data_IF_131458064921
#
_entry.id   IF_131458064921
#
_cell.length_a   1.000
_cell.length_b   1.000
_cell.length_c   1.000
_cell.angle_alpha   90.00
_cell.angle_beta   90.00
_cell.angle_gamma   90.00
#
_symmetry.space_group_name_H-M   'P 1'
#
loop_
_entity.id
_entity.type
_entity.pdbx_description
1 polymer ?
#
# COMPACT_ATOMS: atom_id res chain seq x y z
N UNK A 1 -30.48 3.56 25.84
CA UNK A 1 -29.89 4.54 25.12
C UNK A 1 -29.52 4.57 23.82
N UNK A 2 -30.33 4.85 22.67
CA UNK A 2 -29.65 4.74 21.49
C UNK A 2 -28.87 5.75 21.07
N UNK A 3 -27.71 5.65 20.72
CA UNK A 3 -26.81 7.07 19.90
C UNK A 3 -28.04 7.49 18.85
N UNK A 4 -27.78 8.41 19.10
CA UNK A 4 -28.54 9.19 17.88
C UNK A 4 -27.54 8.86 16.56
N UNK A 5 -27.95 8.08 15.38
CA UNK A 5 -27.13 8.21 14.22
C UNK A 5 -26.48 9.64 14.08
N UNK A 6 -25.15 9.50 14.38
CA UNK A 6 -24.50 10.12 13.95
C UNK A 6 -24.08 10.86 12.58
N UNK A 7 -24.36 11.75 12.11
CA UNK A 7 -24.69 12.48 10.86
C UNK A 7 -23.15 12.29 9.77
N UNK A 8 -23.47 12.28 8.54
CA UNK A 8 -22.36 11.81 7.15
C UNK A 8 -20.76 13.34 7.78
N UNK A 9 -21.48 14.51 7.84
CA UNK A 9 -20.75 15.51 8.49
C UNK A 9 -20.13 15.22 9.53
N UNK A 10 -20.74 15.05 10.50
CA UNK A 10 -20.09 14.79 12.02
C UNK A 10 -19.09 13.35 11.81
N UNK A 11 -18.99 12.55 10.86
CA UNK A 11 -18.11 11.84 10.70
C UNK A 11 -17.16 12.31 10.30
N UNK A 12 -17.31 13.06 8.99
CA UNK A 12 -15.97 13.42 7.96
C UNK A 12 -15.37 14.44 9.04
N UNK A 13 -15.85 15.23 9.80
CA UNK A 13 -15.10 16.22 10.68
C UNK A 13 -14.19 15.68 11.71
N UNK A 14 -14.80 14.33 12.49
CA UNK A 14 -14.42 13.65 13.34
C UNK A 14 -12.62 13.18 12.53
N UNK A 15 -12.81 12.25 11.20
CA UNK A 15 -11.76 12.02 10.56
C UNK A 15 -10.93 13.05 10.40
N UNK A 16 -11.34 14.05 10.04
CA UNK A 16 -10.22 14.79 9.69
C UNK A 16 -9.65 15.62 10.64
N UNK A 17 -10.61 15.67 12.11
CA UNK A 17 -9.41 15.68 13.09
C UNK A 17 -8.71 15.27 13.80
N UNK A 18 -8.95 13.68 13.58
CA UNK A 18 -7.84 12.32 13.62
C UNK A 18 -6.77 13.24 12.53
N UNK A 19 -6.86 12.75 11.39
CA UNK A 19 -5.72 13.30 9.96
C UNK A 19 -5.04 14.15 10.60
N UNK A 20 -5.26 15.32 11.08
CA UNK A 20 -4.48 16.30 11.68
C UNK A 20 -3.38 16.12 12.92
N UNK A 21 -4.19 15.43 13.28
CA UNK A 21 -3.29 14.90 14.90
C UNK A 21 -2.17 13.98 14.46
N UNK A 22 -2.37 12.90 13.48
CA UNK A 22 -1.73 12.46 12.85
C UNK A 22 -0.58 12.84 12.03
N UNK A 23 -0.69 13.88 11.45
CA UNK A 23 0.00 14.58 10.94
C UNK A 23 0.98 15.51 11.54
N UNK A 24 0.13 16.03 12.31
CA UNK A 24 1.31 16.80 13.59
C UNK A 24 2.42 16.21 14.26
N UNK A 25 2.17 14.64 14.92
CA UNK A 25 2.90 13.88 15.27
C UNK A 25 4.01 13.13 14.01
N UNK A 26 3.69 13.32 13.05
CA UNK A 26 4.08 12.54 12.27
C UNK A 26 5.28 13.68 11.29
N UNK A 27 4.66 14.77 11.63
CA UNK A 27 5.76 16.01 10.62
C UNK A 27 7.61 15.63 11.25
N UNK A 28 8.15 15.14 11.94
CA UNK A 28 8.91 15.24 12.38
C UNK A 28 9.63 13.76 11.32
N UNK A 29 8.55 12.63 11.54
CA UNK A 29 9.46 11.36 11.26
C UNK A 29 9.65 11.73 9.69
N UNK A 30 8.31 12.41 9.06
CA UNK A 30 8.49 12.36 7.43
C UNK A 30 9.59 13.13 6.90
N UNK A 31 9.64 14.29 7.97
CA UNK A 31 11.06 15.60 7.94
C UNK A 31 12.74 14.58 7.69
N UNK A 32 12.27 13.57 8.64
CA UNK A 32 13.56 12.57 8.65
C UNK A 32 13.83 11.56 7.72
N UNK A 33 12.84 10.92 7.50
CA UNK A 33 12.35 10.18 6.53
C UNK A 33 12.86 10.33 5.33
N UNK A 34 12.41 12.00 4.60
CA UNK A 34 12.71 12.46 3.35
C UNK A 34 14.46 12.42 3.16
N UNK A 35 15.12 13.03 4.05
CA UNK A 35 16.42 13.06 4.30
C UNK A 35 17.27 11.68 4.19
N UNK A 36 16.39 10.91 4.73
CA UNK A 36 17.36 9.56 4.46
C UNK A 36 16.96 9.11 3.03
N UNK A 37 16.02 9.83 2.19
CA UNK A 37 16.00 9.22 0.48
C UNK A 37 16.74 10.19 0.06
N UNK A 38 17.12 11.33 0.73
CA UNK A 38 18.12 12.20 -0.14
C UNK A 38 19.70 11.23 0.01
N UNK A 39 20.21 10.98 1.22
CA UNK A 39 21.29 9.80 1.17
C UNK A 39 20.97 8.41 0.31
N UNK A 40 20.30 8.28 0.50
CA UNK A 40 20.13 7.01 -0.15
C UNK A 40 20.17 7.18 -1.81
N UNK A 41 19.66 7.90 -2.26
CA UNK A 41 19.87 8.70 -3.93
C UNK A 41 21.14 8.99 -3.73
N UNK A 42 21.97 9.10 -3.27
CA UNK A 42 23.19 10.03 -3.13
C UNK A 42 23.22 11.56 -3.53
N UNK A 43 21.89 12.21 -2.91
CA UNK A 43 22.15 13.80 -3.80
C UNK A 43 23.01 14.36 -3.21
N UNK A 44 23.81 15.22 -4.00
CA UNK A 44 24.48 15.90 -3.49
C UNK A 44 24.05 17.54 -3.41
N UNK A 45 23.57 17.61 -2.29
CA UNK A 45 23.25 19.09 -2.16
C UNK A 45 24.44 19.71 -1.44
N UNK A 46 24.63 20.32 -2.61
CA UNK A 46 25.30 21.84 -2.68
C UNK A 46 24.96 23.02 -2.23
N UNK A 47 24.10 22.94 -1.74
CA UNK A 47 23.65 24.34 -1.40
C UNK A 47 24.18 25.10 -0.30
N UNK A 48 24.30 24.23 0.67
CA UNK A 48 25.33 24.62 2.21
C UNK A 48 26.87 24.35 1.98
N UNK A 49 27.47 24.18 0.46
CA UNK A 49 28.83 24.35 0.03
C UNK A 49 29.35 25.51 0.02
N UNK A 50 30.59 26.00 0.68
CA UNK A 50 31.50 27.03 0.23
C UNK A 50 32.28 26.62 -1.06
N UNK A 51 32.01 27.35 -2.48
CA UNK A 51 32.08 27.18 -3.62
C UNK A 51 33.45 26.49 -3.88
N UNK A 52 34.63 27.01 -3.10
CA UNK A 52 36.06 26.61 -2.59
C UNK A 52 36.55 25.18 -2.08
N UNK A 53 35.43 24.35 -1.55
CA UNK A 53 35.07 22.67 -1.15
C UNK A 53 34.95 22.16 -2.21
N UNK A 54 35.47 21.29 -2.25
CA UNK A 54 35.62 19.69 -3.16
C UNK A 54 34.82 19.05 -1.94
N UNK A 55 33.68 18.25 -2.07
CA UNK A 55 33.09 17.23 -1.47
C UNK A 55 33.07 15.76 -2.00
N UNK A 56 34.17 14.73 -2.09
CA UNK A 56 33.82 13.79 -2.07
C UNK A 56 32.79 12.76 -1.53
N UNK A 57 31.47 12.42 -2.08
CA UNK A 57 30.41 11.60 -1.53
C UNK A 57 30.66 10.28 -1.61
N UNK A 58 31.28 9.30 -0.84
CA UNK A 58 31.48 8.12 -0.93
C UNK A 58 29.79 7.71 -0.39
N UNK A 59 28.98 6.92 -1.25
CA UNK A 59 27.74 6.23 -1.04
C UNK A 59 28.11 4.81 0.04
N UNK A 60 28.23 4.48 0.79
CA UNK A 60 28.63 3.32 1.18
C UNK A 60 27.52 2.92 1.93
N UNK A 61 26.37 3.72 2.48
CA UNK A 61 25.11 3.21 3.04
C UNK A 61 23.93 2.52 2.19
N UNK A 62 24.18 3.46 0.95
CA UNK A 62 23.45 3.33 -0.47
C UNK A 62 23.96 2.03 -0.93
N UNK A 63 25.05 1.23 -1.19
CA UNK A 63 25.32 0.50 -1.37
C UNK A 63 25.16 -0.71 -0.89
N UNK A 64 24.88 -0.25 0.54
CA UNK A 64 24.67 -1.78 1.27
C UNK A 64 22.75 -1.46 1.06
N UNK A 65 22.02 -0.74 1.12
CA UNK A 65 20.92 -0.86 1.37
C UNK A 65 20.68 -1.41 0.32
N UNK A 66 21.09 -1.18 -1.17
CA UNK A 66 20.57 -1.51 -2.67
C UNK A 66 20.97 -2.80 -2.59
N UNK A 67 22.18 -3.58 -2.12
CA UNK A 67 22.52 -5.29 -1.89
C UNK A 67 21.11 -5.68 -1.16
N UNK A 68 21.29 -5.03 -0.34
CA UNK A 68 20.04 -5.99 1.04
C UNK A 68 18.26 -5.64 -0.09
N UNK A 69 18.26 -4.74 -0.77
CA UNK A 69 16.77 -4.92 -1.54
C UNK A 69 17.04 -6.07 -2.50
N UNK A 70 18.09 -5.87 -3.19
CA UNK A 70 18.23 -7.22 -4.19
C UNK A 70 18.00 -8.27 -3.61
N UNK A 71 19.04 -8.81 -2.54
CA UNK A 71 18.82 -10.20 -2.31
C UNK A 71 17.09 -10.27 -1.80
N UNK A 72 16.21 -9.46 -1.19
CA UNK A 72 15.00 -9.72 -0.43
C UNK A 72 13.84 -9.69 -1.74
N UNK A 73 14.26 -9.02 -2.58
CA UNK A 73 13.36 -8.85 -4.01
C UNK A 73 13.28 -10.30 -4.50
N UNK A 74 14.95 -10.92 -4.35
CA UNK A 74 14.78 -12.31 -5.43
C UNK A 74 14.13 -13.39 -4.72
N UNK A 75 13.87 -13.14 -3.58
CA UNK A 75 13.60 -14.39 -2.55
C UNK A 75 11.83 -14.47 -2.67
N UNK A 76 11.78 -15.92 -3.43
CA UNK A 76 10.30 -16.32 -3.52
C UNK A 76 10.28 -17.10 -2.26
N UNK A 77 9.07 -16.82 -2.02
CA UNK A 77 8.49 -17.34 -0.45
C UNK A 77 8.20 -18.83 -1.18
N UNK A 78 8.26 -19.97 -0.02
CA UNK A 78 7.47 -21.44 -0.22
C UNK A 78 6.47 -21.33 1.16
N UNK A 79 5.21 -21.36 0.45
CA UNK A 79 4.08 -21.54 1.46
C UNK A 79 4.13 -22.81 1.91
N UNK A 80 4.14 -23.03 2.65
CA UNK A 80 3.58 -24.47 3.76
C UNK A 80 2.64 -23.81 4.90
N UNK A 81 1.51 -24.28 4.65
CA UNK A 81 0.07 -24.38 5.35
C UNK A 81 -0.02 -25.62 6.17
N UNK A 82 -0.86 -25.39 7.24
CA UNK A 82 -1.54 -26.46 7.84
C UNK A 82 -2.80 -26.45 8.08
N UNK A 83 -3.92 -27.22 7.66
CA UNK A 83 -5.19 -26.94 8.25
C UNK A 83 -5.26 -27.75 9.71
N UNK A 84 -5.38 -26.22 11.06
CA UNK A 84 -5.18 -27.02 12.15
C UNK A 84 -6.86 -28.28 12.80
N UNK A 85 -7.95 -27.91 11.81
CA UNK A 85 -9.06 -28.56 12.42
C UNK A 85 -9.13 -29.92 11.93
N UNK A 86 -8.35 -30.63 10.68
CA UNK A 86 -8.86 -32.43 10.51
C UNK A 86 -7.63 -32.43 10.66
N UNK A 87 -7.17 -32.89 11.55
CA UNK A 87 -6.45 -33.99 12.07
C UNK A 87 -6.68 -35.11 12.86
N UNK A 88 -6.86 -36.17 12.28
CA UNK A 88 -7.57 -37.53 12.76
C UNK A 88 -6.34 -38.17 13.81
N UNK A 89 -6.72 -38.81 14.43
CA UNK A 89 -5.70 -39.83 14.97
C UNK A 89 -5.64 -41.27 14.47
N UNK A 90 -4.50 -41.13 14.22
CA UNK A 90 -4.17 -42.90 13.49
C UNK A 90 -4.15 -43.98 14.26
N UNK A 91 -4.36 -44.89 13.36
CA UNK A 91 -4.67 -46.62 14.56
C UNK A 91 -3.13 -46.70 15.30
N UNK A 92 -2.44 -45.56 14.87
CA UNK A 92 -1.24 -46.29 15.77
C UNK A 92 -1.08 -44.98 17.01
N UNK A 93 -1.92 -44.03 17.17
CA UNK A 93 -2.01 -43.10 18.01
C UNK A 93 -1.06 -41.71 17.29
N UNK A 94 -0.83 -41.77 16.28
CA UNK A 94 0.02 -40.28 15.57
C UNK A 94 -0.90 -39.51 14.89
N UNK A 95 -1.38 -38.56 15.35
CA UNK A 95 -1.57 -37.58 14.89
C UNK A 95 -1.69 -37.13 12.91
N UNK A 96 -2.41 -37.45 12.27
CA UNK A 96 -2.05 -37.44 10.68
C UNK A 96 -3.12 -36.50 10.23
N UNK A 97 -3.33 -35.43 9.24
CA UNK A 97 -4.02 -35.62 8.14
C UNK A 97 -4.38 -36.39 7.61
N UNK A 98 -6.21 -36.17 7.27
CA UNK A 98 -6.72 -36.62 6.48
C UNK A 98 -6.47 -36.56 4.43
N UNK A 99 -6.07 -37.81 3.90
CA UNK A 99 -5.66 -37.73 2.75
C UNK A 99 -6.69 -36.35 1.71
N UNK A 100 -7.61 -36.10 2.28
CA UNK A 100 -8.10 -35.02 1.30
C UNK A 100 -7.99 -33.52 1.85
N UNK A 101 -7.48 -33.74 3.13
CA UNK A 101 -7.01 -32.51 3.96
C UNK A 101 -5.59 -32.50 3.26
N UNK A 102 -4.73 -33.05 3.15
CA UNK A 102 -3.52 -32.84 2.56
C UNK A 102 -3.50 -32.18 1.08
N UNK A 103 -4.43 -33.35 0.21
CA UNK A 103 -4.93 -32.24 -0.97
C UNK A 103 -5.53 -31.29 -1.14
N UNK A 104 -6.72 -30.68 -0.23
CA UNK A 104 -6.94 -29.34 -0.23
C UNK A 104 -5.35 -28.19 0.48
N UNK A 105 -4.38 -29.05 0.98
CA UNK A 105 -3.36 -28.46 1.44
C UNK A 105 -2.64 -28.16 0.12
N UNK A 106 -1.96 -28.73 -0.17
CA UNK A 106 -1.46 -29.13 -1.64
C UNK A 106 -2.02 -27.94 -2.55
N UNK A 107 -3.25 -27.87 -2.78
CA UNK A 107 -4.05 -26.85 -3.77
C UNK A 107 -4.04 -25.76 -3.51
N UNK A 108 -3.83 -25.47 -1.88
CA UNK A 108 -3.95 -23.88 -1.58
C UNK A 108 -2.48 -23.61 -1.55
N UNK A 109 -1.57 -24.19 -1.30
CA UNK A 109 -0.25 -23.78 -1.87
C UNK A 109 0.16 -23.47 -2.76
N UNK A 110 -0.21 -24.22 -3.92
CA UNK A 110 0.11 -24.22 -5.32
C UNK A 110 -0.84 -23.21 -5.72
N UNK A 111 -1.73 -22.57 -5.33
CA UNK A 111 -2.84 -21.77 -5.71
C UNK A 111 -1.89 -20.27 -5.20
N UNK A 112 -1.37 -19.95 -4.13
CA UNK A 112 -0.92 -18.92 -3.34
C UNK A 112 0.33 -18.75 -4.17
N UNK A 113 0.83 -19.87 -4.10
CA UNK A 113 2.65 -20.09 -5.31
C UNK A 113 2.10 -19.59 -6.48
N UNK A 114 0.99 -19.97 -7.22
CA UNK A 114 0.73 -19.00 -8.81
C UNK A 114 0.08 -17.93 -8.18
N UNK A 115 0.00 -17.51 -7.78
CA UNK A 115 -0.69 -16.28 -6.84
C UNK A 115 0.02 -15.11 -7.02
N UNK A 116 1.46 -15.71 -6.39
CA UNK A 116 3.24 -14.75 -6.19
C UNK A 116 3.37 -14.94 -7.75
N UNK A 117 3.64 -15.91 -8.43
CA UNK A 117 4.32 -15.85 -9.54
C UNK A 117 3.96 -15.22 -10.40
N UNK A 118 3.11 -15.05 -10.76
CA UNK A 118 1.99 -15.15 -12.18
C UNK A 118 0.79 -13.36 -11.30
N UNK A 119 0.87 -12.87 -10.83
CA UNK A 119 -0.04 -11.69 -9.96
C UNK A 119 -0.20 -11.12 -11.70
N UNK A 120 -1.57 -10.59 -11.33
CA UNK A 120 -2.37 -9.95 -12.53
C UNK A 120 -1.02 -8.75 -12.64
N UNK A 121 -1.02 -8.36 -14.25
CA UNK A 121 0.31 -7.26 -14.35
C UNK A 121 1.60 -7.04 -14.17
N UNK A 122 2.06 -7.67 -13.05
CA UNK A 122 3.55 -7.37 -12.29
C UNK A 122 3.83 -8.47 -11.48
N UNK A 123 5.12 -9.13 -11.92
CA UNK A 123 5.42 -9.93 -10.78
C UNK A 123 5.25 -9.56 -8.76
N UNK A 124 4.96 -10.51 -8.23
CA UNK A 124 5.33 -9.87 -6.77
C UNK A 124 6.02 -9.67 -6.47
N UNK A 125 7.76 -10.35 -6.68
CA UNK A 125 8.73 -9.75 -6.46
C UNK A 125 9.25 -8.32 -6.71
N UNK A 126 8.42 -7.90 -8.07
CA UNK A 126 8.84 -6.11 -8.44
C UNK A 126 7.72 -5.23 -7.67
N UNK A 127 6.48 -6.16 -7.30
CA UNK A 127 5.58 -4.46 -6.25
C UNK A 127 6.00 -5.06 -4.82
N UNK A 128 6.51 -6.14 -4.68
CA UNK A 128 7.12 -5.85 -2.97
C UNK A 128 8.34 -4.68 -2.82
N UNK A 129 9.09 -4.47 -4.30
CA UNK A 129 10.10 -3.64 -3.97
C UNK A 129 10.51 -2.63 -3.32
N UNK A 130 9.12 -1.65 -4.03
CA UNK A 130 8.66 -0.54 -3.33
C UNK A 130 8.72 -0.33 -1.47
N UNK A 131 7.97 -1.68 -0.90
CA UNK A 131 7.79 -1.74 0.47
C UNK A 131 9.09 -2.21 1.04
N UNK A 132 10.03 -2.78 0.57
CA UNK A 132 11.25 -3.21 1.04
C UNK A 132 11.68 -2.06 1.07
N UNK A 133 12.36 -1.21 -0.15
CA UNK A 133 12.83 -0.05 -0.01
C UNK A 133 12.96 0.81 1.21
N UNK A 134 11.20 0.95 1.49
CA UNK A 134 10.91 2.06 2.22
C UNK A 134 11.18 1.19 3.63
N UNK A 135 10.99 -0.13 4.24
CA UNK A 135 11.37 -0.63 4.83
C UNK A 135 13.08 -0.30 5.18
N UNK A 136 13.79 -0.48 4.11
CA UNK A 136 15.32 -0.28 4.37
C UNK A 136 15.66 1.10 4.61
N UNK A 137 14.95 2.14 4.34
CA UNK A 137 15.72 3.64 4.09
C UNK A 137 15.20 4.39 5.46
N UNK A 138 13.92 4.22 5.65
CA UNK A 138 13.12 4.35 6.62
C UNK A 138 12.56 3.80 7.73
N UNK A 139 12.55 2.15 7.85
CA UNK A 139 12.52 1.33 9.11
C UNK A 139 11.26 0.79 8.68
N UNK A 140 10.46 1.08 8.07
CA UNK A 140 8.75 0.63 7.37
C UNK A 140 8.34 1.07 6.70
N UNK A 141 8.13 -0.12 5.63
CA UNK A 141 7.47 0.07 4.49
C UNK A 141 5.87 -0.51 4.90
N UNK A 142 4.65 0.32 3.96
CA UNK A 142 3.25 -0.41 3.83
C UNK A 142 3.05 -1.27 2.89
N UNK A 143 1.86 -2.25 2.70
CA UNK A 143 0.85 -2.33 1.74
C UNK A 143 -0.24 -2.46 2.28
N UNK A 144 -1.07 -2.59 1.25
CA UNK A 144 -2.37 -2.70 1.02
C UNK A 144 -2.61 -4.25 0.68
N UNK A 145 -3.09 -5.03 1.20
CA UNK A 145 -3.80 -6.49 0.55
C UNK A 145 -4.98 -6.83 0.22
N UNK A 146 -5.57 -6.15 -1.00
CA UNK A 146 -6.85 -6.35 -1.32
C UNK A 146 -7.26 -7.23 -1.54
N UNK A 147 -8.69 -7.44 -1.63
CA UNK A 147 -9.21 -8.39 -2.44
C UNK A 147 -9.97 -8.14 -3.25
N UNK A 148 -9.31 -8.56 -4.66
CA UNK A 148 -9.81 -8.09 -6.07
C UNK A 148 -10.96 -8.86 -6.70
N UNK A 149 -11.48 -8.41 -7.37
CA UNK A 149 -12.63 -9.40 -7.59
C UNK A 149 -12.97 -8.90 -9.60
N UNK A 150 -12.40 -9.78 -10.13
CA UNK A 150 -12.34 -9.80 -11.64
C UNK A 150 -13.45 -10.41 -12.50
N UNK A 151 -14.22 -9.80 -13.19
CA UNK A 151 -15.04 -10.58 -14.09
C UNK A 151 -14.15 -10.85 -16.11
N UNK A 152 -13.78 -12.23 -15.86
CA UNK A 152 -12.91 -12.11 -17.37
C UNK A 152 -14.19 -12.73 -18.33
N UNK A 153 -14.65 -11.71 -19.46
CA UNK A 153 -15.14 -12.12 -20.86
C UNK A 153 -14.02 -13.14 -21.61
N UNK A 154 -13.96 -13.82 -21.53
CA UNK A 154 -13.40 -14.95 -22.52
C UNK A 154 -14.42 -15.27 -23.63
N UNK A 155 -13.81 -15.24 -25.10
CA UNK A 155 -14.43 -15.58 -26.07
C UNK A 155 -13.99 -16.72 -27.00
N UNK A 156 -14.60 -17.72 -26.61
CA UNK A 156 -14.25 -18.98 -27.65
C UNK A 156 -15.40 -19.49 -28.67
N UNK A 157 -14.66 -20.19 -29.48
CA UNK A 157 -15.70 -20.83 -31.08
C UNK A 157 -15.99 -21.95 -30.15
N UNK A 158 -17.71 -22.15 -30.43
CA UNK A 158 -18.09 -23.42 -30.50
C UNK A 158 -17.81 -24.84 -31.20
N UNK A 159 -16.83 -26.05 -30.92
CA UNK A 159 -16.37 -27.30 -31.48
C UNK A 159 -16.95 -27.83 -31.15
N UNK A 160 -17.61 -29.13 -32.49
CA UNK A 160 -18.22 -30.09 -32.25
C UNK A 160 -17.32 -31.33 -31.49
N UNK A 161 -18.03 -32.78 -31.27
CA UNK A 161 -17.01 -33.55 -31.30
C UNK A 161 -16.10 -34.26 -31.68
N UNK A 162 -16.07 -33.59 -32.87
CA UNK A 162 -14.97 -34.04 -34.33
C UNK A 162 -14.09 -32.89 -34.27
N UNK A 163 -14.10 -31.77 -33.88
CA UNK A 163 -13.34 -30.15 -33.51
C UNK A 163 -13.22 -30.05 -34.08
N UNK A 164 -14.73 -29.55 -35.24
CA UNK A 164 -14.56 -28.30 -36.15
C UNK A 164 -15.69 -27.60 -35.48
N UNK A 165 -15.40 -26.53 -35.64
CA UNK A 165 -15.98 -25.34 -35.64
C UNK A 165 -17.53 -25.27 -36.29
N UNK A 166 -18.51 -25.07 -35.04
CA UNK A 166 -19.86 -25.35 -35.58
C UNK A 166 -20.64 -24.59 -35.73
N UNK A 167 -20.44 -22.85 -35.38
CA UNK A 167 -20.51 -21.40 -35.98
C UNK A 167 -19.73 -20.82 -36.30
N UNK A 168 -19.45 -19.96 -37.14
CA UNK A 168 -18.17 -19.07 -37.60
C UNK A 168 -18.96 -17.59 -37.25
N UNK A 169 -19.85 -17.22 -36.74
CA UNK A 169 -21.25 -15.82 -36.69
C UNK A 169 -20.98 -15.19 -35.24
N UNK A 170 -21.17 -16.48 -34.28
CA UNK A 170 -20.99 -16.01 -32.69
C UNK A 170 -20.36 -16.67 -32.12
N UNK A 171 -19.54 -15.39 -31.28
CA UNK A 171 -19.16 -16.01 -30.24
C UNK A 171 -19.39 -16.26 -29.05
N UNK A 172 -19.18 -17.34 -28.33
CA UNK A 172 -19.37 -17.88 -27.21
C UNK A 172 -18.62 -17.02 -26.04
N UNK A 173 -19.29 -15.99 -25.65
CA UNK A 173 -18.71 -15.43 -24.58
C UNK A 173 -19.10 -16.10 -23.15
N UNK A 174 -17.78 -16.82 -22.71
CA UNK A 174 -17.74 -17.36 -21.25
C UNK A 174 -17.16 -16.43 -20.61
N UNK A 175 -18.07 -15.69 -19.43
CA UNK A 175 -17.63 -14.97 -18.61
C UNK A 175 -17.67 -15.87 -17.45
N UNK A 176 -16.09 -16.09 -16.82
CA UNK A 176 -15.06 -16.28 -15.27
C UNK A 176 -15.02 -15.34 -14.80
N UNK A 177 -16.07 -15.94 -13.76
CA UNK A 177 -15.74 -14.99 -12.68
C UNK A 177 -14.56 -15.44 -11.31
N UNK A 178 -13.93 -14.40 -11.34
CA UNK A 178 -12.33 -14.60 -10.32
C UNK A 178 -12.43 -13.73 -9.23
N UNK A 179 -11.82 -14.26 -8.30
CA UNK A 179 -11.25 -13.10 -7.50
C UNK A 179 -9.80 -14.16 -6.48
N UNK A 180 -9.00 -13.19 -6.20
CA UNK A 180 -7.72 -13.39 -6.15
C UNK A 180 -7.31 -11.99 -4.77
N UNK A 181 -6.06 -12.44 -4.54
CA UNK A 181 -5.41 -11.67 -3.52
C UNK A 181 -4.39 -10.57 -4.05
N UNK A 182 -4.68 -9.63 -4.14
CA UNK A 182 -3.58 -8.39 -4.14
C UNK A 182 -2.80 -7.68 -3.32
N UNK A 183 -1.66 -7.01 -3.99
CA UNK A 183 -1.10 -6.33 -3.28
C UNK A 183 -0.46 -5.13 -3.72
N UNK A 184 -0.63 -3.65 -3.21
CA UNK A 184 -0.77 -2.37 -3.68
C UNK A 184 0.63 -1.91 -2.56
N UNK A 185 1.75 -1.66 -2.80
CA UNK A 185 2.60 -0.75 -2.25
C UNK A 185 2.06 0.85 -2.02
N UNK A 186 1.87 1.07 -0.72
CA UNK A 186 1.69 2.18 0.00
C UNK A 186 3.06 3.17 0.40
N UNK A 187 3.01 4.33 -0.40
CA UNK A 187 3.89 5.16 0.03
C UNK A 187 4.00 5.52 1.47
N UNK A 188 5.35 4.96 1.76
CA UNK A 188 5.71 5.56 3.34
C UNK A 188 4.86 7.43 3.84
N UNK A 189 4.79 8.26 3.15
CA UNK A 189 4.32 9.56 3.45
C UNK A 189 2.77 9.78 3.15
N UNK A 190 2.34 8.91 2.96
CA UNK A 190 0.79 8.97 2.59
C UNK A 190 0.53 7.86 3.93
N UNK A 191 0.88 7.12 4.98
CA UNK A 191 0.57 6.38 5.50
C UNK A 191 0.24 7.09 6.88
N UNK A 192 -0.66 7.25 7.50
CA UNK A 192 -1.13 7.77 9.16
C UNK A 192 -1.27 6.75 10.19
N UNK A 193 -0.74 6.62 10.92
CA UNK A 193 -1.26 5.88 11.97
C UNK A 193 -1.30 6.72 13.31
N UNK A 194 -2.94 6.13 14.14
CA UNK A 194 -3.49 6.86 15.09
C UNK A 194 -1.93 6.92 16.21
N UNK A 195 -1.64 8.49 16.71
CA UNK A 195 -0.78 8.71 17.68
C UNK A 195 -0.47 7.91 19.32
N UNK A 196 0.27 7.83 19.42
CA UNK A 196 0.56 6.63 20.46
C UNK A 196 0.29 5.55 20.70
N UNK A 197 0.25 4.95 19.45
CA UNK A 197 -0.09 3.18 19.45
C UNK A 197 1.02 2.44 19.27
N UNK A 198 1.26 1.86 20.39
CA UNK A 198 2.76 0.78 20.58
C UNK A 198 2.82 -0.02 19.38
N UNK A 199 2.05 -0.50 18.64
CA UNK A 199 1.95 -1.36 17.77
C UNK A 199 1.44 -1.41 16.50
N UNK A 200 1.61 -1.03 15.34
CA UNK A 200 0.83 -1.27 14.13
C UNK A 200 -0.87 -1.73 13.85
N UNK A 201 -1.04 -2.94 14.00
CA UNK A 201 -1.93 -3.95 14.25
C UNK A 201 -2.99 -3.74 15.55
N UNK A 202 -2.49 -2.78 16.45
CA UNK A 202 -2.93 -2.81 17.54
C UNK A 202 -3.76 -1.13 17.54
N UNK A 203 -3.26 -0.06 16.82
CA UNK A 203 -4.09 1.18 16.24
C UNK A 203 -5.17 1.18 16.59
N UNK A 204 -5.87 2.23 16.87
CA UNK A 204 -7.21 2.41 16.85
C UNK A 204 -7.94 2.66 15.57
N UNK A 205 -6.74 3.57 14.67
CA UNK A 205 -7.08 3.86 13.22
C UNK A 205 -5.96 3.94 12.07
N UNK A 206 -6.00 3.71 11.36
CA UNK A 206 -5.05 3.96 9.75
C UNK A 206 -5.88 5.03 9.02
N UNK A 207 -5.13 5.66 8.51
CA UNK A 207 -5.54 6.92 7.54
C UNK A 207 -4.30 6.50 6.33
N UNK A 208 -4.85 6.22 5.24
CA UNK A 208 -4.19 6.56 3.90
C UNK A 208 -4.71 7.93 2.92
N UNK A 209 -3.59 8.53 2.57
CA UNK A 209 -3.73 9.46 1.72
C UNK A 209 -3.68 9.16 0.39
N UNK A 210 -4.26 9.43 -0.55
CA UNK A 210 -4.00 8.88 -1.89
C UNK A 210 -4.19 9.89 -3.04
N UNK A 211 -3.64 10.03 -3.98
CA UNK A 211 -3.77 11.05 -5.27
C UNK A 211 -4.02 10.08 -6.48
N UNK A 212 -5.23 10.54 -6.46
CA UNK A 212 -5.74 9.80 -7.77
C UNK A 212 -6.60 11.21 -9.03
N UNK A 213 -7.11 10.36 -10.56
CA UNK A 213 -7.63 11.13 -11.04
C UNK A 213 -8.91 11.23 -10.71
N UNK A 214 -9.67 12.61 -11.06
CA UNK A 214 -11.45 12.11 -10.74
C UNK A 214 -12.20 11.15 -12.21
N UNK A 215 -11.46 10.86 -13.02
CA UNK A 215 -11.38 10.10 -14.32
C UNK A 215 -11.31 8.42 -13.79
N UNK A 216 -10.20 8.35 -13.47
CA UNK A 216 -10.09 6.89 -12.96
C UNK A 216 -10.83 6.53 -11.61
N UNK A 217 -11.43 7.70 -10.57
CA UNK A 217 -12.13 7.23 -9.58
C UNK A 217 -13.44 7.11 -9.68
N UNK A 218 -14.17 7.61 -10.86
CA UNK A 218 -15.07 7.55 -11.52
C UNK A 218 -14.98 6.14 -12.00
N UNK A 219 -14.10 6.02 -12.48
CA UNK A 219 -13.89 4.07 -13.53
C UNK A 219 -13.97 3.23 -12.29
N UNK A 220 -13.72 3.42 -11.74
CA UNK A 220 -13.89 2.25 -10.43
C UNK A 220 -15.17 1.99 -10.00
N UNK A 221 -16.42 2.76 -9.90
CA UNK A 221 -17.24 2.38 -9.55
C UNK A 221 -17.64 2.38 -8.27
N UNK A 222 -16.95 2.77 -7.42
CA UNK A 222 -17.16 2.24 -5.92
C UNK A 222 -17.19 3.66 -5.00
N UNK A 223 -17.21 4.68 -5.56
CA UNK A 223 -17.52 5.99 -4.47
C UNK A 223 -19.13 6.23 -4.91
N UNK A 224 -19.40 7.28 -4.37
CA UNK A 224 -20.55 7.79 -4.52
C UNK A 224 -20.65 9.01 -5.41
N UNK A 225 -21.18 9.05 -7.14
CA UNK A 225 -20.86 9.51 -8.08
C UNK A 225 -21.21 11.14 -7.61
N UNK A 226 -22.62 11.18 -6.33
CA UNK A 226 -23.08 12.65 -6.04
C UNK A 226 -21.70 13.59 -5.29
N UNK A 227 -20.78 12.54 -4.28
CA UNK A 227 -19.77 12.55 -3.79
C UNK A 227 -18.88 13.56 -4.35
N UNK A 228 -18.65 12.37 -5.66
CA UNK A 228 -17.22 12.80 -6.78
C UNK A 228 -17.34 14.18 -7.20
N UNK A 229 -18.76 14.89 -7.52
CA UNK A 229 -19.32 16.18 -8.24
C UNK A 229 -18.44 17.11 -7.39
N UNK A 230 -18.54 17.14 -6.22
CA UNK A 230 -18.14 17.82 -4.83
C UNK A 230 -16.81 18.46 -4.29
N UNK A 231 -15.99 17.45 -4.98
CA UNK A 231 -14.60 17.52 -5.02
C UNK A 231 -13.74 18.42 -5.40
N UNK A 232 -12.51 19.16 -4.82
CA UNK A 232 -11.82 20.28 -5.70
C UNK A 232 -10.93 19.22 -6.09
N UNK A 233 -11.03 19.73 -7.60
CA UNK A 233 -10.66 19.77 -8.68
C UNK A 233 -9.25 20.08 -9.02
N UNK A 234 -9.02 21.08 -8.31
CA UNK A 234 -7.75 22.16 -8.89
C UNK A 234 -6.63 22.22 -7.04
N UNK A 235 -7.07 21.02 -7.13
CA UNK A 235 -6.12 21.08 -5.73
C UNK A 235 -4.30 20.99 -6.12
N UNK A 236 -3.90 22.05 -6.08
CA UNK A 236 -2.61 22.62 -6.20
C UNK A 236 -1.75 21.63 -5.13
N UNK A 237 -1.26 20.34 -5.11
CA UNK A 237 -0.58 19.80 -4.07
C UNK A 237 -0.10 20.26 -3.04
N UNK A 238 -0.59 20.06 -2.06
CA UNK A 238 0.04 20.29 -0.88
C UNK A 238 1.67 20.43 -1.09
N UNK A 239 2.24 21.16 -0.83
CA UNK A 239 3.92 21.40 -1.48
C UNK A 239 4.31 20.72 -0.44
N UNK A 240 4.66 20.62 1.07
CA UNK A 240 5.08 19.91 1.55
C UNK A 240 5.37 18.36 1.24
N UNK A 241 3.76 17.56 1.55
CA UNK A 241 3.56 16.21 1.01
C UNK A 241 4.17 15.92 -0.60
N UNK A 242 3.95 17.01 -1.28
CA UNK A 242 4.97 17.04 -2.71
C UNK A 242 6.23 16.65 -2.11
N UNK A 243 6.83 17.70 -1.61
CA UNK A 243 8.60 17.58 -1.26
C UNK A 243 8.57 15.99 -0.50
N UNK A 244 7.89 15.24 0.64
CA UNK A 244 8.40 14.46 1.21
C UNK A 244 8.36 13.20 -0.38
N UNK A 245 6.95 13.09 -0.87
CA UNK A 245 7.12 12.09 -2.44
C UNK A 245 7.58 12.37 -3.35
N UNK A 246 8.15 13.78 -4.02
CA UNK A 246 9.68 14.03 -4.40
C UNK A 246 11.03 13.36 -3.55
N UNK A 247 11.38 13.59 -2.32
CA UNK A 247 12.43 13.18 -1.91
C UNK A 247 12.58 11.11 -2.34
N UNK A 248 11.32 10.71 -2.11
CA UNK A 248 11.15 9.22 -2.30
C UNK A 248 11.45 9.23 -3.82
N UNK A 249 10.68 9.67 -4.94
CA UNK A 249 10.49 9.72 -5.94
C UNK A 249 11.32 9.78 -6.96
N UNK A 250 12.72 10.36 -6.24
CA UNK A 250 13.74 11.81 -7.15
C UNK A 250 14.62 10.25 -8.05
N UNK A 251 14.46 10.91 -9.53
CA UNK A 251 15.46 10.40 -10.04
C UNK A 251 16.66 11.25 -9.90
N UNK A 252 18.05 10.56 -10.25
CA UNK A 252 19.27 11.64 -10.39
C UNK A 252 19.45 12.50 -10.86
N UNK A 253 19.75 13.40 -10.06
CA UNK A 253 19.95 15.12 -11.38
C UNK A 253 18.46 15.66 -11.74
N UNK A 254 17.48 14.82 -11.50
CA UNK A 254 15.74 15.56 -11.96
C UNK A 254 15.87 17.04 -11.04
N UNK A 255 15.76 17.72 -12.10
CA UNK A 255 15.65 19.29 -11.27
C UNK A 255 14.06 20.13 -10.89
N UNK A 256 12.94 19.53 -11.03
CA UNK A 256 11.56 18.82 -10.83
C UNK A 256 10.74 17.64 -12.12
N UNK A 257 9.90 17.18 -10.91
CA UNK A 257 8.83 16.75 -11.91
C UNK A 257 7.53 17.49 -11.84
N UNK A 258 7.47 18.30 -13.02
CA UNK A 258 6.47 19.23 -12.58
C UNK A 258 5.20 18.24 -12.96
N UNK A 259 4.15 18.25 -12.05
CA UNK A 259 2.65 17.92 -11.68
C UNK A 259 1.94 18.71 -13.31
N UNK A 260 1.21 17.66 -13.97
CA UNK A 260 0.91 17.75 -15.06
C UNK A 260 -0.84 18.41 -14.82
N UNK A 261 -0.48 20.23 -14.81
CA UNK A 261 -2.16 21.02 -14.34
C UNK A 261 -2.85 20.82 -15.41
N UNK A 262 -2.69 19.86 -16.33
CA UNK A 262 -4.23 19.69 -17.40
C UNK A 262 -4.99 18.43 -17.06
N UNK A 263 -4.27 18.08 -16.07
CA UNK A 263 -5.37 16.65 -15.30
C UNK A 263 -5.90 17.15 -14.12
N UNK A 264 -6.97 16.86 -14.05
CA UNK A 264 -8.29 17.15 -12.81
C UNK A 264 -7.34 16.07 -11.62
N UNK A 265 -6.40 16.24 -10.36
CA UNK A 265 -6.56 15.63 -9.37
C UNK A 265 -7.41 15.68 -8.17
N UNK A 266 -7.78 15.02 -8.03
CA UNK A 266 -8.24 14.51 -6.32
C UNK A 266 -7.70 14.19 -5.22
N UNK A 267 -7.79 14.66 -3.89
CA UNK A 267 -6.89 13.90 -2.36
C UNK A 267 -8.06 12.88 -1.93
N UNK A 268 -7.98 11.54 -1.65
CA UNK A 268 -8.58 10.87 -1.20
C UNK A 268 -7.67 10.69 0.34
N UNK A 269 -8.62 10.27 1.25
CA UNK A 269 -7.93 9.88 2.31
C UNK A 269 -8.91 8.38 2.95
N UNK A 270 -8.67 7.17 2.62
CA UNK A 270 -9.05 6.10 2.70
C UNK A 270 -9.20 5.90 4.51
N UNK A 271 -10.05 5.68 5.33
CA UNK A 271 -10.08 5.91 6.71
C UNK A 271 -10.84 4.68 7.23
N UNK A 272 -9.83 3.56 7.87
CA UNK A 272 -9.92 2.47 8.36
C UNK A 272 -9.91 2.59 9.85
N UNK A 273 -11.14 1.75 10.49
CA UNK A 273 -10.83 1.45 12.23
C UNK A 273 -10.68 0.37 12.74
N UNK A 274 -10.34 0.19 14.01
CA UNK A 274 -9.85 -0.90 14.11
C UNK A 274 -10.91 -2.65 13.81
N UNK A 275 -11.89 -1.91 13.98
CA UNK A 275 -12.88 -3.09 13.91
C UNK A 275 -13.21 -3.15 12.13
N UNK A 276 -12.54 -2.85 11.16
CA UNK A 276 -12.48 -3.18 9.40
C UNK A 276 -13.53 -2.70 9.06
N UNK A 277 -14.13 -1.15 9.52
CA UNK A 277 -14.84 -0.30 8.86
C UNK A 277 -13.72 0.32 8.08
N UNK A 278 -14.49 0.25 6.51
CA UNK A 278 -13.55 1.19 5.65
C UNK A 278 -14.58 3.01 5.70
N UNK A 279 -14.18 4.07 5.94
CA UNK A 279 -14.45 5.26 5.21
C UNK A 279 -13.60 6.23 4.15
N UNK A 280 -13.94 6.05 2.99
CA UNK A 280 -13.30 7.58 2.45
C UNK A 280 -13.91 8.97 2.15
N UNK A 281 -13.08 9.70 2.06
CA UNK A 281 -13.36 11.10 1.65
C UNK A 281 -12.51 11.61 1.08
N UNK A 282 -13.36 12.66 0.26
CA UNK A 282 -12.41 13.43 -0.18
C UNK A 282 -12.40 15.21 -0.04
N UNK A 283 -11.55 16.04 -0.65
CA UNK A 283 -11.48 17.64 -0.25
C UNK A 283 -12.68 17.77 -1.36
N UNK A 284 -13.55 18.56 -0.10
CA UNK A 284 -14.81 19.57 -0.82
C UNK A 284 -14.28 21.06 -1.49
N UNK A 285 -14.59 21.59 -2.31
CA UNK A 285 -14.65 22.68 -2.94
C UNK A 285 -14.65 24.00 -2.10
N UNK A 286 -15.65 23.55 -0.77
CA UNK A 286 -15.41 24.57 0.08
C UNK A 286 -14.60 25.16 0.51
N UNK A 287 -14.37 26.50 0.88
CA UNK A 287 -13.13 27.36 1.55
C UNK A 287 -12.47 26.46 2.95
N UNK A 288 -13.07 26.08 3.76
CA UNK A 288 -12.87 25.37 5.32
C UNK A 288 -12.23 24.27 4.76
N UNK A 289 -11.83 23.47 3.45
CA UNK A 289 -11.32 21.79 3.35
C UNK A 289 -12.20 21.13 3.87
N UNK A 290 -13.96 21.10 4.25
CA UNK A 290 -14.71 20.13 4.35
C UNK A 290 -14.38 18.88 3.95
N UNK A 291 -13.91 18.01 4.43
CA UNK A 291 -14.18 16.12 4.12
C UNK A 291 -15.53 16.15 3.78
N UNK A 292 -15.77 15.54 1.96
CA UNK A 292 -17.31 15.06 1.73
C UNK A 292 -16.82 12.90 1.91
N UNK A 293 -17.70 12.41 2.47
CA UNK A 293 -17.80 10.85 2.51
C UNK A 293 -18.66 10.71 1.31
N UNK A 294 -17.33 9.59 0.61
CA UNK A 294 -17.40 8.97 -1.05
C UNK A 294 -18.00 7.78 -0.38
N UNK A 295 -17.24 7.06 0.46
CA UNK A 295 -17.44 5.63 0.85
C UNK A 295 -18.30 5.21 1.84
N UNK A 296 -18.45 4.18 2.18
CA UNK A 296 -18.93 4.34 3.93
C UNK A 296 -19.05 2.27 3.44
N UNK A 297 -18.32 1.58 3.91
CA UNK A 297 -18.50 0.43 4.24
C UNK A 297 -18.15 -0.32 5.42
N UNK A 298 -18.79 -1.36 6.11
CA UNK A 298 -18.46 -2.42 7.18
C UNK A 298 -17.97 -3.42 7.02
N UNK A 299 -16.50 -3.60 8.01
CA UNK A 299 -16.24 -4.51 7.15
C UNK A 299 -15.61 -5.39 6.34
N UNK A 300 -15.19 -4.66 5.29
CA UNK A 300 -14.73 -4.16 3.94
C UNK A 300 -13.98 -5.90 3.55
N UNK A 301 -13.19 -6.39 4.41
CA UNK A 301 -12.63 -7.91 4.67
C UNK A 301 -13.36 -9.02 5.34
N UNK A 302 -13.06 -10.25 4.62
CA UNK A 302 -14.12 -11.38 5.87
C UNK A 302 -13.79 -11.37 6.65
N UNK A 303 -12.07 -11.23 7.43
CA UNK A 303 -11.35 -11.34 8.67
C UNK A 303 -11.33 -10.48 9.66
N UNK A 304 -12.55 -9.13 8.56
CA UNK A 304 -12.80 -8.00 9.72
C UNK A 304 -11.54 -7.09 10.22
N UNK A 305 -10.27 -7.30 9.58
CA UNK A 305 -9.32 -6.59 9.88
C UNK A 305 -8.63 -5.55 9.09
N UNK A 306 -8.40 -4.47 8.96
CA UNK A 306 -7.46 -3.49 8.41
C UNK A 306 -6.68 -4.34 6.99
N UNK A 307 -7.09 -4.12 5.96
CA UNK A 307 -5.94 -4.43 5.04
C UNK A 307 -4.57 -3.97 4.23
N UNK A 308 -3.90 -3.24 5.97
CA UNK A 308 -2.77 -2.79 5.84
C UNK A 308 -1.58 -3.43 6.38
N UNK A 309 -0.76 -3.65 5.80
CA UNK A 309 0.79 -4.99 6.93
C UNK A 309 2.08 -4.02 6.53
N UNK A 310 2.52 -3.93 7.27
CA UNK A 310 3.78 -2.89 7.81
C UNK A 310 4.84 -4.35 7.71
N UNK A 311 5.86 -3.83 6.98
CA UNK A 311 7.13 -4.52 6.56
C UNK A 311 8.30 -4.05 7.42
N UNK A 312 8.83 -4.53 8.24
CA UNK A 312 10.33 -4.28 9.11
C UNK A 312 11.37 -4.73 8.52
N UNK A 313 12.42 -4.22 8.56
CA UNK A 313 13.83 -5.05 8.45
C UNK A 313 13.96 -5.17 10.22
N UNK A 314 13.62 -4.65 11.19
CA UNK A 314 13.90 -4.41 12.32
C UNK A 314 12.53 -3.75 13.46
N UNK A 315 11.56 -4.36 13.87
CA UNK A 315 11.02 -3.54 14.26
C UNK A 315 11.48 -3.07 15.87
N UNK A 316 10.98 -1.79 15.59
CA UNK A 316 11.63 -0.92 17.08
C UNK A 316 10.04 -1.30 18.33
N UNK A 317 10.97 -1.29 19.61
CA UNK A 317 10.55 -1.82 21.17
C UNK A 317 8.99 -0.50 20.71
N UNK A 318 7.63 -1.00 21.36
CA UNK A 318 6.60 0.08 22.03
C UNK A 318 6.43 0.96 20.81
N UNK A 319 6.86 1.11 19.34
CA UNK A 319 6.30 1.82 18.27
C UNK A 319 5.62 1.09 17.37
N UNK A 320 5.15 1.99 16.27
CA UNK A 320 4.37 1.25 15.32
C UNK A 320 5.21 1.02 14.31
N UNK A 321 6.31 1.76 14.32
CA UNK A 321 7.50 2.21 13.15
C UNK A 321 8.97 0.99 13.67
N UNK A 322 9.49 0.74 12.54
CA UNK A 322 10.67 -0.13 12.81
C UNK A 322 12.24 0.74 12.70
N UNK A 323 12.93 0.53 13.01
CA UNK A 323 14.34 0.83 13.01
C UNK A 323 14.92 1.18 11.51
N UNK A 324 15.49 2.20 10.82
CA UNK A 324 15.98 2.20 9.65
C UNK A 324 17.29 2.09 9.82
N UNK A 325 18.53 1.69 8.53
CA UNK A 325 19.62 1.21 8.34
C UNK A 325 20.17 2.68 8.53
N UNK A 326 19.65 3.53 8.28
CA UNK A 326 19.91 5.00 8.43
C UNK A 326 20.12 5.86 9.37
N UNK A 327 18.79 5.33 10.12
CA UNK A 327 19.00 6.06 11.59
C UNK A 327 20.21 5.93 12.37
N UNK A 328 20.85 4.95 12.79
CA UNK A 328 22.20 4.71 13.44
C UNK A 328 22.97 5.23 12.51
N UNK A 329 23.25 4.98 11.67
CA UNK A 329 25.06 5.22 10.25
C UNK A 329 24.88 6.64 10.07
N UNK A 330 23.58 7.46 9.60
CA UNK A 330 23.40 8.47 8.84
C UNK A 330 24.78 9.60 9.20
N UNK A 331 24.91 9.88 10.58
CA UNK A 331 25.72 10.65 11.41
C UNK A 331 27.15 10.09 11.05
N UNK A 332 27.41 9.14 11.26
CA UNK A 332 28.73 8.49 10.94
C UNK A 332 29.08 8.51 9.38
N UNK A 333 28.25 8.27 8.37
CA UNK A 333 28.42 8.33 6.85
C UNK A 333 29.24 9.69 6.41
N UNK A 334 28.19 10.79 7.63
CA UNK A 334 27.66 12.31 7.36
C UNK A 334 29.49 12.53 7.91
N UNK A 335 30.39 11.70 8.61
CA UNK A 335 31.61 12.41 9.28
C UNK A 335 32.61 12.01 8.28
N UNK A 336 32.51 10.79 7.50
CA UNK A 336 33.12 10.12 6.78
C UNK A 336 33.21 11.18 5.28
N UNK A 337 32.21 11.94 5.01
CA UNK A 337 32.03 12.78 3.89
C UNK A 337 32.01 14.37 4.11
#
# INVERSE_FOLDING_TARGET
MAKSKETAQQRANKWQQRFQKCDDNQVNLFTTAAKYYDVMYAVMNTSKMAPWRSKVYVPVLASKAWDLISRFSDIIPIYNLDIKNEIEESEDGDLTYTAEANERTEKIEHLMQDEYRNATGEPMSMRTFDTLLDAVVVGTGFAKTPWVYEEKDSYAREFDEAGQIINNAEDVVKTTEGGHNDFEPVNYFNMFVAPNSKSFFKAPYWIVREYTTLQDAEDTGLYDKGGLARLRSDVSNDKTFDNYNRSRNRLANSKNSETDDTVDNIVLYECVDRQGNLYTYGEGESKDGSWVELRKEKKLYWHGRPPYVPFYIRKKSFSPWGESLFENNARLQSATN
#
